data_IF_715939493917
#
_entry.id   IF_715939493917
#
_cell.length_a   1.000
_cell.length_b   1.000
_cell.length_c   1.000
_cell.angle_alpha   90.00
_cell.angle_beta   90.00
_cell.angle_gamma   90.00
#
_symmetry.space_group_name_H-M   'P 1'
#
loop_
_entity.id
_entity.type
_entity.pdbx_description
1 polymer ?
#
# COMPACT_ATOMS: atom_id res chain seq x y z
N UNK A 1 -22.83 15.31 10.01
CA UNK A 1 -21.21 15.84 9.12
C UNK A 1 -20.92 15.14 7.99
N UNK A 2 -20.89 15.38 6.75
CA UNK A 2 -20.57 15.18 5.46
C UNK A 2 -19.29 14.85 5.41
N UNK A 3 -18.77 14.12 5.23
CA UNK A 3 -17.25 13.92 5.04
C UNK A 3 -16.68 15.02 3.70
N UNK A 4 -15.97 16.00 4.45
CA UNK A 4 -15.55 16.84 3.64
C UNK A 4 -14.04 16.13 3.25
N UNK A 5 -14.28 15.97 1.75
CA UNK A 5 -13.48 15.12 0.78
C UNK A 5 -12.19 16.50 0.62
N UNK A 6 -10.69 16.16 0.51
CA UNK A 6 -9.84 17.07 0.95
C UNK A 6 -9.28 17.29 -0.30
N UNK A 7 -8.64 15.84 -1.54
CA UNK A 7 -8.67 15.50 -2.93
C UNK A 7 -9.38 14.63 -3.56
N UNK A 8 -10.26 15.24 -4.13
CA UNK A 8 -11.09 14.64 -5.03
C UNK A 8 -10.95 14.20 -6.57
N UNK A 9 -10.75 13.56 -7.20
CA UNK A 9 -10.59 13.05 -8.53
C UNK A 9 -12.30 12.62 -9.14
N UNK A 10 -13.00 13.54 -10.06
CA UNK A 10 -14.33 13.33 -10.01
C UNK A 10 -14.62 12.79 -11.60
N UNK A 11 -14.77 11.52 -12.40
CA UNK A 11 -14.99 10.81 -13.72
C UNK A 11 -13.51 11.30 -14.04
N UNK A 12 -12.48 11.09 -13.77
CA UNK A 12 -11.10 11.07 -14.01
C UNK A 12 -10.51 10.36 -15.36
N UNK A 13 -10.33 10.56 -16.64
CA UNK A 13 -9.95 9.93 -17.64
C UNK A 13 -8.53 10.22 -18.13
N UNK A 14 -7.63 9.51 -18.87
CA UNK A 14 -6.63 9.54 -18.93
C UNK A 14 -6.20 8.98 -20.00
N UNK A 15 -6.01 9.71 -21.19
CA UNK A 15 -5.40 9.44 -22.55
C UNK A 15 -4.06 9.56 -23.12
N UNK A 16 -3.07 8.51 -23.56
CA UNK A 16 -1.56 9.32 -24.12
C UNK A 16 -1.82 8.94 -25.13
N UNK A 17 -2.35 10.23 -26.65
CA UNK A 17 -2.61 9.59 -28.13
C UNK A 17 -4.11 8.26 -28.28
N UNK A 18 -3.87 7.20 -28.52
CA UNK A 18 -4.85 6.44 -28.43
C UNK A 18 -5.08 5.25 -27.52
N UNK A 19 -4.14 5.63 -26.55
CA UNK A 19 -4.19 4.55 -25.37
C UNK A 19 -4.55 5.50 -24.15
N UNK A 20 -5.91 4.39 -23.62
CA UNK A 20 -6.57 5.07 -22.49
C UNK A 20 -5.45 4.00 -21.10
N UNK A 21 -5.05 5.10 -20.55
CA UNK A 21 -4.81 4.43 -19.43
C UNK A 21 -4.63 4.68 -17.92
N UNK A 22 -6.00 5.43 -17.68
CA UNK A 22 -7.34 5.52 -16.89
C UNK A 22 -8.57 5.87 -17.52
N UNK A 23 -8.83 4.84 -17.28
CA UNK A 23 -10.58 4.84 -17.65
C UNK A 23 -11.86 6.30 -17.78
N UNK A 24 -12.23 5.54 -15.87
CA UNK A 24 -12.98 6.34 -15.29
C UNK A 24 -12.73 6.06 -13.92
N UNK A 25 -11.76 6.91 -13.03
CA UNK A 25 -11.39 7.19 -11.67
C UNK A 25 -12.19 8.15 -11.23
N UNK A 26 -13.10 7.84 -9.97
CA UNK A 26 -13.68 8.35 -9.18
C UNK A 26 -12.83 8.43 -7.65
N UNK A 27 -12.15 8.87 -7.19
CA UNK A 27 -11.59 8.83 -5.71
C UNK A 27 -11.55 10.24 -4.51
N UNK A 28 -12.04 10.09 -3.78
CA UNK A 28 -11.97 10.87 -2.85
C UNK A 28 -10.99 10.56 -1.60
N UNK A 29 -10.20 11.35 -1.35
CA UNK A 29 -9.15 11.49 -0.28
C UNK A 29 -9.68 12.10 1.18
N UNK A 30 -9.81 11.96 2.03
CA UNK A 30 -10.39 12.99 3.29
C UNK A 30 -9.52 13.63 3.86
N UNK A 31 -9.40 14.67 4.91
CA UNK A 31 -7.97 15.61 5.41
C UNK A 31 -7.65 14.59 6.21
N UNK A 32 -6.30 14.77 6.20
CA UNK A 32 -5.15 14.15 7.15
C UNK A 32 -5.24 12.79 6.93
N UNK A 33 -5.70 12.03 6.21
CA UNK A 33 -5.54 10.45 5.82
C UNK A 33 -4.63 10.21 4.53
N UNK A 34 -4.10 9.06 5.15
CA UNK A 34 -3.03 8.51 3.98
C UNK A 34 -3.46 7.54 3.41
N UNK A 35 -3.56 7.35 1.77
CA UNK A 35 -4.31 6.58 0.92
C UNK A 35 -3.06 6.30 0.03
N UNK A 36 -2.58 4.20 0.37
CA UNK A 36 -2.01 4.31 -0.84
C UNK A 36 -2.71 3.47 -2.11
N UNK A 37 -2.30 4.31 -3.12
CA UNK A 37 -1.71 3.43 -4.23
C UNK A 37 -1.70 2.14 -4.26
N UNK A 38 -2.35 0.73 -5.16
CA UNK A 38 -1.43 -0.59 -5.05
C UNK A 38 -2.04 -0.82 -6.38
N UNK A 39 -1.35 -2.05 -6.91
CA UNK A 39 -1.87 -2.47 -8.19
C UNK A 39 -0.74 -2.77 -9.00
N UNK A 40 -0.79 -3.72 -10.11
CA UNK A 40 0.55 -4.40 -10.92
C UNK A 40 0.86 -3.29 -11.31
N UNK A 41 2.43 -3.68 -12.10
CA UNK A 41 3.11 -2.39 -12.94
C UNK A 41 2.21 -2.24 -14.24
N UNK A 42 2.44 -0.56 -14.68
CA UNK A 42 1.45 0.00 -15.89
C UNK A 42 -0.06 -0.46 -15.80
N UNK A 43 -0.68 -0.13 -13.97
CA UNK A 43 -1.90 0.36 -13.95
C UNK A 43 -2.76 1.44 -13.69
N UNK A 44 -1.37 2.82 -13.65
CA UNK A 44 -2.07 3.80 -13.96
C UNK A 44 -1.36 4.29 -12.69
N UNK A 45 -0.66 4.16 -11.01
CA UNK A 45 -0.54 4.76 -10.20
C UNK A 45 0.21 5.89 -10.11
N UNK A 46 1.14 5.98 -10.67
CA UNK A 46 1.91 7.24 -11.05
C UNK A 46 1.35 8.10 -11.99
N UNK A 47 0.37 7.34 -13.11
CA UNK A 47 0.14 8.43 -13.58
C UNK A 47 -1.34 9.03 -12.46
N UNK A 48 -1.85 8.70 -11.76
CA UNK A 48 -2.94 8.96 -10.97
C UNK A 48 -2.32 10.06 -10.27
N UNK A 49 -0.76 9.61 -9.42
CA UNK A 49 -0.24 10.97 -8.54
C UNK A 49 0.59 12.01 -9.17
N UNK A 50 0.83 11.66 -10.40
CA UNK A 50 0.92 13.09 -11.57
C UNK A 50 -0.17 14.34 -11.68
N UNK A 51 -1.33 13.46 -11.95
CA UNK A 51 -2.72 13.84 -12.34
C UNK A 51 -2.80 15.00 -11.12
N UNK A 52 -2.40 14.21 -9.60
CA UNK A 52 -3.42 15.25 -8.48
C UNK A 52 -1.88 16.22 -8.95
N UNK A 53 -1.04 15.79 -8.90
CA UNK A 53 0.33 16.60 -9.24
C UNK A 53 0.16 18.01 -10.02
N UNK A 54 -0.38 17.73 -11.23
CA UNK A 54 -0.74 19.00 -12.12
C UNK A 54 0.59 18.61 -12.89
N UNK A 55 1.51 17.45 -12.95
CA UNK A 55 2.49 17.39 -13.53
C UNK A 55 2.23 17.10 -15.00
N UNK A 56 0.47 16.16 -14.87
CA UNK A 56 -0.11 15.84 -16.10
C UNK A 56 -1.23 16.31 -15.70
N UNK A 57 -2.05 16.43 -17.17
CA UNK A 57 -3.67 16.89 -17.21
C UNK A 57 -4.24 15.62 -17.33
N UNK A 58 -5.80 15.85 -16.68
CA UNK A 58 -6.84 14.81 -17.23
C UNK A 58 -7.13 14.80 -18.91
N UNK A 59 -7.83 13.82 -19.58
CA UNK A 59 -8.24 14.36 -20.48
C UNK A 59 -9.45 14.63 -20.47
N UNK A 60 -10.45 13.96 -19.68
CA UNK A 60 -11.68 14.18 -18.99
C UNK A 60 -11.74 13.92 -17.48
N UNK A 61 -12.62 14.59 -17.02
CA UNK A 61 -13.27 14.92 -15.54
C UNK A 61 -12.58 16.04 -15.02
N UNK A 62 -12.20 16.20 -13.28
CA UNK A 62 -12.44 17.16 -12.84
C UNK A 62 -10.91 16.84 -11.40
N UNK A 63 -10.47 17.82 -10.89
CA UNK A 63 -9.73 17.31 -9.77
C UNK A 63 -9.86 18.86 -9.02
N UNK A 64 -10.58 18.10 -8.01
CA UNK A 64 -10.23 19.06 -6.68
C UNK A 64 -9.92 19.17 -5.18
N UNK A 65 -8.57 20.29 -5.29
CA UNK A 65 -7.78 20.02 -3.49
C UNK A 65 -8.49 21.37 -2.82
N UNK A 66 -9.28 20.84 -1.68
CA UNK A 66 -9.88 21.83 -0.51
C UNK A 66 -10.91 22.55 -1.14
N UNK A 67 -11.66 21.85 -2.03
CA UNK A 67 -13.19 22.23 -2.64
C UNK A 67 -12.57 22.74 -4.34
N UNK A 68 -11.41 23.38 -4.14
CA UNK A 68 -11.07 24.34 -5.57
C UNK A 68 -10.64 23.47 -6.53
N UNK A 69 -11.48 23.87 -7.27
CA UNK A 69 -11.36 23.38 -9.01
C UNK A 69 -9.88 23.10 -9.28
N UNK A 70 -8.79 22.37 -9.65
CA UNK A 70 -7.36 22.93 -9.83
C UNK A 70 -6.83 21.86 -11.14
N UNK A 71 -8.00 21.43 -11.66
CA UNK A 71 -7.84 20.90 -13.14
C UNK A 71 -6.53 21.14 -14.28
N UNK A 72 -6.50 22.39 -14.69
CA UNK A 72 -6.04 23.34 -15.23
C UNK A 72 -4.68 23.37 -14.50
N UNK A 73 -4.29 24.12 -13.30
CA UNK A 73 -3.29 24.77 -11.97
C UNK A 73 -2.32 23.73 -12.64
N UNK A 74 -1.27 24.50 -12.66
CA UNK A 74 -0.13 23.47 -12.28
C UNK A 74 1.11 23.43 -11.19
N UNK A 75 1.66 22.43 -10.96
CA UNK A 75 1.97 22.00 -9.60
C UNK A 75 2.43 22.80 -8.55
N UNK A 76 2.76 24.10 -9.05
CA UNK A 76 3.00 25.74 -7.89
C UNK A 76 1.87 26.51 -7.36
N UNK A 77 0.50 25.85 -8.14
CA UNK A 77 -0.64 26.51 -7.90
C UNK A 77 -1.43 25.85 -7.28
N UNK A 78 -1.39 24.20 -6.90
CA UNK A 78 -1.79 23.59 -5.99
C UNK A 78 -1.56 23.49 -4.70
N UNK A 79 -0.38 23.77 -4.22
CA UNK A 79 0.19 23.90 -2.49
C UNK A 79 0.09 22.43 -2.44
N UNK A 80 1.32 21.84 -3.28
CA UNK A 80 1.40 20.66 -2.69
C UNK A 80 2.67 20.31 -3.03
N UNK A 81 3.27 19.42 -2.39
CA UNK A 81 4.62 18.52 -2.30
C UNK A 81 4.74 17.43 -2.48
N UNK A 82 5.87 16.87 -3.75
CA UNK A 82 6.36 15.62 -4.13
C UNK A 82 7.29 15.09 -3.88
N UNK A 83 7.63 13.79 -3.32
CA UNK A 83 8.87 13.07 -2.69
C UNK A 83 9.09 12.26 -3.60
N UNK A 84 9.96 11.78 -4.59
CA UNK A 84 10.41 11.78 -6.11
C UNK A 84 10.98 9.77 -5.01
N UNK A 85 10.77 9.38 -6.15
CA UNK A 85 11.66 7.58 -5.96
C UNK A 85 13.17 7.90 -5.93
N UNK A 86 14.16 8.79 -6.84
CA UNK A 86 15.43 9.24 -6.98
C UNK A 86 15.41 10.11 -5.39
N UNK A 87 14.49 10.71 -4.83
CA UNK A 87 14.61 12.17 -4.03
C UNK A 87 15.15 13.24 -4.94
N UNK A 88 15.36 13.20 -5.79
CA UNK A 88 15.42 14.37 -6.83
C UNK A 88 16.26 15.42 -6.00
N UNK A 89 17.14 15.54 -5.50
CA UNK A 89 18.37 16.50 -4.63
C UNK A 89 19.61 17.17 -5.63
N UNK A 90 19.39 18.50 -5.32
CA UNK A 90 20.12 19.02 -6.25
C UNK A 90 21.91 19.22 -5.87
N UNK A 91 22.45 18.31 -6.17
CA UNK A 91 23.43 17.62 -5.87
C UNK A 91 24.72 18.91 -5.69
N UNK A 92 24.36 20.08 -6.97
CA UNK A 92 25.34 21.22 -5.88
C UNK A 92 25.23 22.17 -5.31
N UNK A 93 24.12 21.93 -4.61
CA UNK A 93 23.73 22.65 -3.29
C UNK A 93 24.00 21.59 -1.91
N UNK A 94 23.99 22.85 -1.06
CA UNK A 94 24.08 21.59 0.68
C UNK A 94 22.73 21.58 1.07
N UNK A 95 22.63 20.23 2.24
CA UNK A 95 21.42 19.90 2.27
C UNK A 95 20.59 21.40 2.57
N UNK A 96 21.44 22.10 3.85
CA UNK A 96 20.55 23.27 4.24
C UNK A 96 19.94 23.94 3.12
N UNK A 97 20.55 24.08 1.83
CA UNK A 97 19.96 24.76 0.08
C UNK A 97 19.23 23.94 -0.08
N UNK A 98 19.09 22.80 -0.12
CA UNK A 98 18.11 21.75 -0.99
C UNK A 98 16.84 22.37 0.12
N UNK A 99 16.73 22.15 1.37
CA UNK A 99 15.63 22.01 1.77
C UNK A 99 15.04 23.80 1.71
N UNK A 100 15.77 24.76 2.00
CA UNK A 100 15.19 25.90 1.94
C UNK A 100 14.70 27.01 0.88
N UNK A 101 15.21 26.00 -0.38
CA UNK A 101 15.39 26.11 -1.75
C UNK A 101 13.33 26.95 -2.20
N UNK A 102 12.88 25.76 -1.95
CA UNK A 102 11.31 26.57 -1.72
C UNK A 102 11.05 27.70 -1.44
N UNK A 103 11.64 27.88 -0.03
CA UNK A 103 11.04 29.46 0.82
C UNK A 103 12.25 30.53 0.08
N UNK A 104 13.25 29.95 -0.78
CA UNK A 104 13.92 31.01 -1.26
C UNK A 104 13.31 31.65 -2.62
N UNK A 105 12.58 30.52 -3.35
CA UNK A 105 11.62 30.64 -4.43
C UNK A 105 10.91 32.05 -4.03
N UNK A 106 10.28 31.01 -2.95
CA UNK A 106 8.90 32.11 -2.54
C UNK A 106 9.02 34.16 -1.90
N UNK A 107 10.79 33.95 -1.72
CA UNK A 107 11.50 35.17 -1.45
C UNK A 107 10.99 35.45 -0.12
N UNK A 108 11.30 34.62 0.73
CA UNK A 108 11.62 34.54 2.38
C UNK A 108 12.49 34.95 2.93
N UNK A 109 12.56 36.02 4.05
CA UNK A 109 13.83 36.49 4.30
C UNK A 109 15.31 35.29 4.61
N UNK A 110 16.41 35.63 4.44
CA UNK A 110 17.36 34.66 4.81
C UNK A 110 17.23 34.24 6.24
N UNK A 111 16.94 35.03 6.88
CA UNK A 111 16.91 34.54 8.58
C UNK A 111 16.06 33.59 8.67
N UNK A 112 14.76 33.59 8.42
CA UNK A 112 13.52 32.77 8.40
C UNK A 112 13.99 31.70 7.87
N UNK A 113 14.34 31.36 6.60
CA UNK A 113 14.64 30.30 5.76
C UNK A 113 16.26 29.21 6.50
N UNK A 114 17.18 30.33 6.92
CA UNK A 114 17.91 29.45 8.47
C UNK A 114 17.58 28.46 9.17
N UNK A 115 16.47 29.23 9.86
CA UNK A 115 15.76 29.17 11.27
C UNK A 115 14.73 27.79 10.90
N UNK A 116 13.78 27.98 9.23
CA UNK A 116 12.88 27.07 9.00
C UNK A 116 13.68 25.46 8.69
N UNK A 117 14.75 25.76 8.17
CA UNK A 117 16.10 24.75 7.56
C UNK A 117 16.34 23.97 9.26
N UNK A 118 16.37 24.63 9.93
CA UNK A 118 16.85 24.22 11.26
C UNK A 118 16.38 23.25 11.63
N UNK A 119 15.40 23.57 11.70
CA UNK A 119 13.74 23.07 12.82
C UNK A 119 13.37 21.79 11.68
N UNK A 120 13.33 21.84 10.17
CA UNK A 120 12.96 20.96 9.08
C UNK A 120 14.17 20.08 9.27
N UNK A 121 15.49 19.60 9.31
CA UNK A 121 16.67 19.04 9.69
C UNK A 121 16.47 18.22 11.40
N UNK A 122 15.99 19.13 12.60
CA UNK A 122 15.52 18.52 13.60
C UNK A 122 14.70 17.56 13.31
N UNK A 123 13.62 17.88 12.82
CA UNK A 123 12.37 16.74 12.46
C UNK A 123 12.38 15.39 11.91
N UNK A 124 13.66 15.28 11.31
CA UNK A 124 14.46 14.25 10.19
C UNK A 124 15.64 13.58 10.86
N UNK A 125 15.85 14.01 12.42
CA UNK A 125 17.02 13.40 13.28
C UNK A 125 18.31 13.87 12.34
N UNK A 126 18.39 14.88 11.52
CA UNK A 126 19.87 15.34 10.59
C UNK A 126 20.76 16.95 10.93
N UNK A 127 20.01 17.41 12.45
CA UNK A 127 20.73 18.29 12.68
C UNK A 127 22.30 18.26 12.84
N UNK A 128 22.19 19.47 12.49
CA UNK A 128 23.59 20.11 12.40
C UNK A 128 24.39 19.49 10.84
N UNK A 129 23.87 19.30 9.81
CA UNK A 129 23.87 18.57 8.63
C UNK A 129 23.98 19.56 7.54
N UNK A 130 23.79 20.99 7.93
CA UNK A 130 22.82 22.24 6.96
C UNK A 130 24.17 22.28 6.09
N UNK A 131 25.24 22.27 6.12
CA UNK A 131 26.67 22.42 4.84
C UNK A 131 27.16 21.25 4.44
N UNK A 132 26.48 20.19 4.89
CA UNK A 132 26.75 18.58 3.19
C UNK A 132 26.29 19.08 2.63
N UNK A 133 26.57 18.01 1.64
CA UNK A 133 26.46 17.73 0.50
C UNK A 133 25.37 16.27 0.22
N UNK A 134 24.56 16.04 -0.69
CA UNK A 134 24.14 15.00 -1.20
C UNK A 134 25.28 13.88 -0.97
N UNK A 135 26.65 14.05 -1.40
CA UNK A 135 27.20 12.83 -1.81
C UNK A 135 27.69 12.18 -0.48
N UNK A 136 27.77 13.58 0.31
CA UNK A 136 28.67 13.29 1.53
C UNK A 136 27.59 12.20 2.97
N UNK A 137 26.27 12.09 2.60
CA UNK A 137 25.32 11.54 3.50
C UNK A 137 25.09 10.00 2.40
N UNK A 138 24.04 8.84 3.58
CA UNK A 138 23.52 8.14 3.42
C UNK A 138 22.65 7.91 1.94
N UNK A 139 21.65 7.16 1.64
CA UNK A 139 20.65 6.94 1.07
C UNK A 139 19.46 7.40 1.70
N UNK A 140 19.52 6.65 2.79
CA UNK A 140 18.20 7.43 3.81
C UNK A 140 18.17 8.48 4.50
N UNK A 141 19.44 9.19 4.65
CA UNK A 141 19.92 10.33 4.96
C UNK A 141 19.26 11.66 3.61
N UNK A 142 19.54 10.97 2.26
CA UNK A 142 19.04 11.63 1.13
C UNK A 142 17.79 12.05 1.53
N UNK A 143 16.74 10.30 1.54
CA UNK A 143 15.36 10.95 1.80
C UNK A 143 14.75 11.18 3.05
N UNK A 144 15.31 11.26 4.04
CA UNK A 144 14.99 12.18 5.24
C UNK A 144 15.36 14.03 4.76
N UNK A 145 16.56 13.97 3.95
CA UNK A 145 16.58 15.49 3.62
C UNK A 145 15.49 15.77 2.84
N UNK A 146 15.03 15.06 1.49
CA UNK A 146 13.93 14.88 0.73
C UNK A 146 12.40 15.30 1.29
N UNK A 147 12.30 14.87 2.58
CA UNK A 147 11.07 14.62 3.05
C UNK A 147 11.52 16.19 3.81
N UNK A 148 12.44 16.51 4.10
CA UNK A 148 12.52 17.65 4.96
C UNK A 148 12.16 19.10 3.97
N UNK A 149 12.74 18.61 3.24
CA UNK A 149 12.13 19.64 1.97
C UNK A 149 10.97 19.71 1.79
N UNK A 150 10.20 18.84 1.69
CA UNK A 150 8.75 18.98 0.92
C UNK A 150 7.80 19.05 2.56
N UNK A 151 8.31 18.80 3.62
CA UNK A 151 7.41 19.74 5.00
C UNK A 151 7.99 20.93 5.30
N UNK A 152 8.79 21.55 5.08
CA UNK A 152 9.45 23.23 5.10
C UNK A 152 8.61 23.87 4.71
N UNK A 153 7.30 23.60 3.49
CA UNK A 153 6.61 24.47 2.86
C UNK A 153 5.06 24.57 3.40
N UNK A 154 5.03 23.46 4.15
CA UNK A 154 3.72 23.35 5.24
C UNK A 154 2.53 22.96 3.76
N UNK A 155 2.47 21.81 2.94
CA UNK A 155 1.74 22.23 1.95
C UNK A 155 0.30 21.20 2.65
N UNK A 156 -0.40 21.86 1.64
CA UNK A 156 -2.18 20.89 1.71
C UNK A 156 -2.04 19.57 1.54
N UNK A 157 -1.25 18.84 0.20
CA UNK A 157 -0.92 17.57 0.04
C UNK A 157 0.23 16.97 -0.29
N UNK A 158 0.51 16.11 0.64
CA UNK A 158 2.09 15.55 0.02
C UNK A 158 2.16 14.03 -1.01
N UNK A 159 2.67 13.57 -1.51
CA UNK A 159 2.45 12.95 -2.85
C UNK A 159 3.87 12.09 -2.75
N UNK A 160 3.63 10.70 -2.58
CA UNK A 160 5.19 9.91 -2.49
C UNK A 160 4.78 8.78 -3.57
N UNK A 161 6.31 8.84 -4.74
CA UNK A 161 6.12 8.24 -5.39
C UNK A 161 7.27 6.71 -5.43
N UNK A 162 7.05 6.01 -4.44
CA UNK A 162 7.64 5.02 -4.18
C UNK A 162 9.13 4.96 -3.24
N UNK A 163 8.73 6.35 -2.24
CA UNK A 163 10.15 6.49 -1.85
C UNK A 163 10.62 5.67 -1.24
N UNK A 164 10.49 4.40 -1.21
CA UNK A 164 10.90 3.48 0.15
C UNK A 164 11.52 2.16 -0.89
N UNK A 165 11.57 2.77 -2.17
CA UNK A 165 11.86 1.35 -3.30
C UNK A 165 13.42 1.03 -3.10
N UNK A 166 14.54 2.07 -3.22
CA UNK A 166 15.78 2.17 -2.78
C UNK A 166 16.50 1.64 -1.68
N UNK A 167 15.78 0.89 -0.27
CA UNK A 167 16.18 0.93 0.70
C UNK A 167 16.61 -0.10 1.47
N UNK A 168 17.31 -0.35 1.99
CA UNK A 168 17.44 -1.72 2.56
C UNK A 168 15.98 -1.89 3.91
N UNK A 169 16.21 -3.21 4.28
CA UNK A 169 14.54 -3.56 5.26
C UNK A 169 14.72 -2.73 6.28
N UNK A 170 15.43 -2.35 6.93
CA UNK A 170 15.95 -1.80 8.75
C UNK A 170 15.47 -0.55 8.82
N UNK A 171 16.28 -0.16 7.16
CA UNK A 171 15.89 1.55 6.89
C UNK A 171 14.81 1.64 6.46
N UNK A 172 13.70 1.09 5.56
CA UNK A 172 13.10 0.92 4.98
C UNK A 172 11.82 0.96 6.22
N UNK A 173 12.06 0.16 7.20
CA UNK A 173 10.94 -0.07 8.32
C UNK A 173 10.84 1.29 9.14
N UNK A 174 12.16 1.85 9.28
CA UNK A 174 12.21 3.23 10.14
C UNK A 174 11.86 4.36 9.07
N UNK A 175 12.18 4.38 8.22
CA UNK A 175 11.66 5.73 6.94
C UNK A 175 10.03 5.35 6.99
N UNK A 176 9.38 4.77 7.36
CA UNK A 176 7.91 4.36 7.03
C UNK A 176 7.09 4.45 8.38
N UNK A 177 8.20 4.08 9.63
CA UNK A 177 7.21 4.79 10.60
C UNK A 177 7.80 6.31 10.78
N UNK A 178 8.54 7.21 10.45
CA UNK A 178 9.05 8.53 10.44
C UNK A 178 7.70 9.07 9.65
N UNK A 179 7.55 8.74 8.27
CA UNK A 179 6.62 9.28 7.33
C UNK A 179 5.48 9.45 7.46
N UNK A 180 4.53 8.44 8.66
CA UNK A 180 3.39 8.04 9.17
C UNK A 180 3.66 8.80 10.23
N UNK A 181 4.82 8.78 11.18
CA UNK A 181 4.28 9.77 12.84
C UNK A 181 4.13 11.38 11.73
N UNK A 182 4.95 11.98 11.07
CA UNK A 182 5.49 13.53 10.64
C UNK A 182 4.05 13.63 9.84
N UNK A 183 3.67 12.81 9.06
CA UNK A 183 1.96 12.33 8.41
C UNK A 183 1.01 13.15 9.25
N UNK A 184 0.76 12.15 10.31
CA UNK A 184 0.01 12.40 11.58
C UNK A 184 -0.13 13.41 12.66
N UNK A 185 1.61 14.11 12.23
CA UNK A 185 1.62 15.08 13.69
C UNK A 185 1.13 16.36 13.05
N UNK A 186 1.23 16.71 11.42
CA UNK A 186 0.99 17.44 10.86
C UNK A 186 -0.28 17.69 10.16
N UNK A 187 -1.26 16.15 10.38
CA UNK A 187 -2.47 16.55 9.39
C UNK A 187 -2.56 16.34 8.25
N UNK A 188 -1.58 15.84 7.62
CA UNK A 188 -1.23 16.60 6.37
C UNK A 188 -2.14 15.46 5.11
N UNK A 189 -2.91 15.50 4.45
CA UNK A 189 -3.29 14.74 3.23
C UNK A 189 -2.17 14.03 2.55
N UNK A 190 -2.29 12.86 2.46
CA UNK A 190 -1.12 12.47 1.88
C UNK A 190 -1.62 10.64 0.40
N UNK A 191 -0.92 11.20 -0.43
CA UNK A 191 -1.39 9.71 -1.46
C UNK A 191 0.49 9.43 -1.67
N UNK A 192 -0.12 8.21 -1.58
CA UNK A 192 1.41 7.07 -1.30
C UNK A 192 1.36 5.99 -2.58
N UNK A 193 2.46 5.90 -3.34
CA UNK A 193 2.37 5.03 -4.65
C UNK A 193 3.49 3.92 -4.07
N UNK A 194 3.06 2.58 -3.60
CA UNK A 194 4.14 1.43 -3.55
C UNK A 194 3.72 0.59 -4.99
N UNK A 195 4.70 -0.50 -4.68
CA UNK A 195 4.56 -1.70 -5.15
C UNK A 195 4.29 -3.09 -3.90
N UNK A 196 5.22 -2.66 -2.66
CA UNK A 196 4.62 -3.15 -1.81
C UNK A 196 3.52 -3.13 -0.72
N UNK A 197 2.68 -4.45 -1.03
CA UNK A 197 1.83 -3.94 -0.20
C UNK A 197 1.73 -4.43 1.74
N UNK A 198 2.67 -4.57 2.40
CA UNK A 198 3.50 -4.34 3.81
C UNK A 198 3.68 -3.15 3.34
N UNK A 199 3.99 -2.38 3.39
CA UNK A 199 4.52 -1.23 3.19
C UNK A 199 2.78 -0.37 3.01
N UNK A 200 2.12 -0.45 2.26
CA UNK A 200 0.90 0.26 1.74
C UNK A 200 -0.11 0.14 3.19
N UNK A 201 -0.11 -1.68 3.92
CA UNK A 201 -0.79 -1.69 4.69
C UNK A 201 -0.34 -0.96 6.20
N UNK A 202 0.65 -0.74 6.16
CA UNK A 202 1.63 -0.20 7.39
C UNK A 202 1.57 1.52 7.58
N UNK A 203 1.61 1.88 6.77
CA UNK A 203 1.45 3.23 6.96
C UNK A 203 0.18 4.06 6.35
N UNK A 204 -0.58 3.54 5.58
CA UNK A 204 -2.38 3.80 5.54
C UNK A 204 -3.55 3.61 6.29
N UNK A 205 -4.05 4.80 6.12
CA UNK A 205 -5.67 4.80 6.45
C UNK A 205 -6.47 3.83 5.05
N UNK A 206 -6.08 4.06 4.52
CA UNK A 206 -6.69 3.31 2.91
C UNK A 206 -6.28 2.88 2.04
N UNK A 207 -6.52 2.14 1.50
CA UNK A 207 -5.88 1.63 0.21
C UNK A 207 -6.52 1.62 -0.97
N UNK A 208 -6.43 1.86 -1.97
CA UNK A 208 -6.65 1.76 -3.20
C UNK A 208 -5.99 0.48 -3.68
N UNK A 209 -6.42 -0.36 -4.55
CA UNK A 209 -6.00 -1.26 -5.65
C UNK A 209 -6.60 -0.85 -7.36
N UNK A 210 -5.87 -0.59 -7.91
CA UNK A 210 -6.24 -0.33 -9.15
C UNK A 210 -5.44 -1.68 -10.16
N UNK A 211 -6.13 -1.99 -11.10
CA UNK A 211 -6.02 -2.95 -12.54
C UNK A 211 -6.31 -2.42 -13.60
N UNK A 212 -5.71 -2.36 -14.50
CA UNK A 212 -5.46 -1.92 -15.95
C UNK A 212 -6.64 -0.50 -16.05
N UNK A 213 -6.20 0.13 -15.40
CA UNK A 213 -6.70 1.69 -15.08
C UNK A 213 -7.79 1.78 -14.54
N UNK A 214 -8.83 1.08 -13.52
CA UNK A 214 -9.91 0.99 -13.25
C UNK A 214 -10.04 1.00 -11.45
N UNK A 215 -9.93 1.34 -10.77
CA UNK A 215 -10.12 0.97 -9.04
C UNK A 215 -10.83 -0.41 -9.16
N UNK A 216 -10.23 -1.43 -8.29
CA UNK A 216 -10.72 -2.70 -7.79
C UNK A 216 -11.19 -2.66 -6.12
N UNK A 217 -10.61 -2.30 -5.77
CA UNK A 217 -11.61 -1.79 -4.37
C UNK A 217 -10.64 -0.72 -3.67
N UNK A 218 -11.39 -0.09 -2.83
CA UNK A 218 -10.93 0.91 -1.81
C UNK A 218 -11.20 0.77 -0.72
N UNK A 219 -10.57 0.88 0.50
CA UNK A 219 -11.00 0.21 2.06
C UNK A 219 -9.82 0.32 2.98
N UNK A 220 -10.21 -0.03 4.38
CA UNK A 220 -8.71 0.01 4.92
C UNK A 220 -8.05 -1.14 4.73
N UNK A 221 -6.78 -1.55 5.14
CA UNK A 221 -5.50 -2.59 4.83
C UNK A 221 -6.05 -4.08 5.48
N UNK A 222 -7.19 -3.66 6.44
CA UNK A 222 -7.42 -4.97 7.13
C UNK A 222 -8.79 -5.66 5.93
N UNK A 223 -9.68 -4.50 5.46
CA UNK A 223 -10.80 -4.90 5.11
C UNK A 223 -10.57 -5.54 3.22
N UNK A 224 -9.58 -5.00 2.77
CA UNK A 224 -9.19 -5.22 1.78
C UNK A 224 -8.33 -7.27 1.90
N UNK A 225 -7.67 -7.44 3.09
CA UNK A 225 -7.03 -8.25 3.34
C UNK A 225 -8.03 -9.18 3.09
N UNK A 226 -9.21 -8.89 4.14
CA UNK A 226 -10.06 -10.19 5.37
C UNK A 226 -11.21 -10.36 4.06
N UNK A 227 -11.73 -8.92 3.18
CA UNK A 227 -13.21 -9.47 2.50
C UNK A 227 -12.40 -8.94 1.15
N UNK A 228 -11.79 -9.71 0.24
CA UNK A 228 -11.39 -9.42 -0.87
C UNK A 228 -12.52 -9.37 -2.01
N UNK A 229 -12.98 -7.89 -2.65
CA UNK A 229 -14.10 -8.00 -3.59
C UNK A 229 -14.24 -9.16 -5.07
N UNK A 230 -12.82 -9.46 -4.98
CA UNK A 230 -12.94 -10.72 -5.86
C UNK A 230 -11.41 -11.14 -6.24
N UNK A 231 -11.81 -12.38 -7.13
CA UNK A 231 -10.32 -13.43 -7.41
C UNK A 231 -9.11 -12.68 -7.39
N UNK A 232 -9.50 -11.19 -8.61
CA UNK A 232 -7.77 -10.60 -8.68
C UNK A 232 -7.43 -9.68 -7.54
N UNK A 233 -8.52 -9.48 -6.37
CA UNK A 233 -7.93 -9.06 -5.21
C UNK A 233 -8.11 -9.88 -4.13
N UNK A 234 -8.33 -10.96 -3.78
CA UNK A 234 -7.90 -12.16 -2.95
C UNK A 234 -6.56 -12.99 -3.79
N UNK A 235 -5.98 -13.03 -4.84
CA UNK A 235 -4.82 -13.34 -5.64
C UNK A 235 -3.81 -11.91 -4.87
N UNK A 236 -4.26 -10.92 -5.73
CA UNK A 236 -3.18 -9.66 -5.25
C UNK A 236 -2.49 -9.51 -4.27
N UNK A 237 -3.89 -9.60 -3.33
CA UNK A 237 -2.89 -9.39 -1.97
C UNK A 237 -2.50 -10.58 -1.12
N UNK A 238 -2.12 -11.45 -1.51
CA UNK A 238 -1.29 -12.40 -0.65
C UNK A 238 -1.41 -13.98 -1.04
N UNK A 239 -1.39 -14.52 -2.47
CA UNK A 239 -2.34 -15.71 -2.77
C UNK A 239 -3.17 -16.37 -2.12
N UNK A 240 -4.60 -16.18 -2.55
CA UNK A 240 -5.38 -17.24 -1.75
C UNK A 240 -5.76 -18.37 -1.69
N UNK A 241 -6.04 -19.59 -1.26
CA UNK A 241 -6.58 -21.22 -1.85
C UNK A 241 -7.72 -20.59 -1.95
N UNK A 242 -8.36 -21.19 -2.90
CA UNK A 242 -10.05 -20.74 -3.33
C UNK A 242 -10.12 -22.50 -3.96
N UNK A 243 -11.47 -22.48 -3.10
CA UNK A 243 -12.26 -23.76 -3.08
C UNK A 243 -13.78 -23.56 -3.58
N UNK A 244 -14.48 -24.56 -4.14
CA UNK A 244 -15.95 -24.53 -3.98
C UNK A 244 -16.46 -25.08 -2.63
N UNK A 245 -17.14 -24.73 -2.12
CA UNK A 245 -18.19 -24.77 -0.95
C UNK A 245 -19.62 -24.82 -0.91
N UNK A 246 -19.81 -25.57 -0.22
CA UNK A 246 -20.85 -25.84 0.29
C UNK A 246 -21.55 -25.28 1.92
N UNK A 247 -22.26 -24.04 1.84
CA UNK A 247 -22.83 -23.55 2.78
C UNK A 247 -24.32 -24.47 3.64
N UNK A 248 -23.87 -24.88 5.14
CA UNK A 248 -24.89 -24.89 5.65
C UNK A 248 -25.40 -23.74 6.55
N UNK A 249 -26.40 -24.35 7.82
CA UNK A 249 -26.88 -23.47 8.96
C UNK A 249 -25.78 -22.21 9.37
N UNK A 250 -24.78 -23.36 9.98
CA UNK A 250 -24.17 -22.79 11.04
C UNK A 250 -22.21 -23.81 10.35
N UNK A 251 -22.41 -23.95 9.19
CA UNK A 251 -20.73 -24.97 8.72
C UNK A 251 -20.73 -24.38 7.40
N UNK A 252 -19.65 -24.56 6.52
CA UNK A 252 -18.71 -24.53 5.76
C UNK A 252 -18.39 -25.97 5.44
N UNK A 253 -18.81 -26.49 4.01
CA UNK A 253 -18.45 -27.73 3.74
C UNK A 253 -17.59 -27.60 2.26
N UNK A 254 -16.25 -27.85 2.78
CA UNK A 254 -15.13 -27.95 1.54
C UNK A 254 -14.45 -29.81 1.47
N UNK A 255 -15.05 -29.75 0.26
CA UNK A 255 -14.78 -31.46 0.30
C UNK A 255 -15.00 -32.14 1.35
N UNK A 256 -16.00 -32.33 2.18
CA UNK A 256 -16.26 -33.03 2.97
C UNK A 256 -15.43 -32.89 4.07
N UNK A 257 -14.90 -31.35 4.28
CA UNK A 257 -14.55 -31.25 5.28
C UNK A 257 -15.19 -30.01 5.96
N UNK A 258 -16.13 -30.48 7.04
CA UNK A 258 -16.75 -29.68 7.52
C UNK A 258 -16.13 -28.37 8.79
N UNK A 259 -16.52 -27.23 8.69
CA UNK A 259 -15.80 -25.99 9.19
C UNK A 259 -16.88 -25.29 9.93
N UNK A 260 -16.55 -24.80 11.00
CA UNK A 260 -17.50 -23.57 11.52
C UNK A 260 -17.55 -22.26 10.15
N UNK A 261 -18.98 -21.94 9.97
CA UNK A 261 -19.56 -20.92 9.75
C UNK A 261 -19.03 -19.36 9.81
N UNK A 262 -18.24 -18.58 8.56
CA UNK A 262 -17.46 -17.74 9.43
C UNK A 262 -19.00 -16.73 9.68
N UNK A 263 -19.26 -15.46 11.19
CA UNK A 263 -20.11 -14.69 10.73
C UNK A 263 -20.27 -13.83 10.00
N UNK A 264 -18.96 -13.62 9.33
CA UNK A 264 -18.66 -12.67 7.77
C UNK A 264 -19.36 -12.88 6.77
N UNK A 265 -19.75 -14.45 6.38
CA UNK A 265 -20.34 -14.66 5.44
C UNK A 265 -21.93 -14.64 5.24
N UNK A 266 -22.17 -13.53 4.54
CA UNK A 266 -23.36 -12.36 4.57
C UNK A 266 -23.86 -13.34 3.11
N UNK A 267 -24.02 -14.17 2.56
CA UNK A 267 -24.68 -14.71 1.85
C UNK A 267 -25.94 -15.48 1.31
N UNK A 268 -26.76 -15.28 0.79
CA UNK A 268 -27.99 -16.35 0.29
C UNK A 268 -27.84 -17.63 -0.42
N UNK A 269 -26.60 -17.99 -0.99
CA UNK A 269 -26.49 -18.57 -1.75
C UNK A 269 -26.08 -19.85 -0.94
N UNK A 270 -26.02 -21.20 -1.08
CA UNK A 270 -26.06 -22.50 -0.98
C UNK A 270 -24.12 -22.92 -1.53
N UNK A 271 -24.28 -22.78 -3.04
CA UNK A 271 -22.83 -23.18 -3.33
C UNK A 271 -21.99 -21.61 -3.66
N UNK A 272 -20.87 -21.92 -3.07
CA UNK A 272 -20.23 -19.94 -2.96
C UNK A 272 -19.04 -21.09 -3.55
N UNK A 273 -17.83 -19.78 -3.98
CA UNK A 273 -16.39 -20.02 -3.88
C UNK A 273 -15.82 -19.77 -2.47
N UNK A 274 -15.13 -20.67 -1.76
CA UNK A 274 -14.36 -20.03 -0.79
C UNK A 274 -12.97 -19.79 -0.68
N UNK A 275 -11.98 -18.41 -0.06
CA UNK A 275 -11.02 -17.87 -0.36
C UNK A 275 -10.43 -18.39 1.28
N UNK A 276 -9.29 -18.82 1.40
CA UNK A 276 -8.63 -19.12 2.62
C UNK A 276 -7.01 -18.88 2.39
N UNK A 277 -6.92 -18.04 3.17
CA UNK A 277 -5.60 -17.40 3.97
C UNK A 277 -4.28 -18.31 3.66
N UNK A 278 -3.15 -18.12 3.40
CA UNK A 278 -2.34 -19.64 3.48
C UNK A 278 -1.95 -19.59 5.14
N UNK A 279 -1.39 -18.29 5.72
CA UNK A 279 -1.70 -18.37 7.07
C UNK A 279 -2.52 -18.97 7.99
N UNK A 280 -3.95 -19.43 7.48
CA UNK A 280 -4.94 -20.09 8.12
C UNK A 280 -5.11 -21.21 7.83
N UNK A 281 -4.30 -21.83 7.27
CA UNK A 281 -4.24 -22.93 7.16
C UNK A 281 -3.02 -24.11 7.65
N UNK A 282 -3.10 -24.35 8.66
CA UNK A 282 -2.21 -25.11 9.60
C UNK A 282 -1.83 -26.77 9.56
N UNK A 283 -0.79 -27.04 9.56
CA UNK A 283 -0.54 -28.56 9.80
C UNK A 283 -0.54 -28.99 10.57
N UNK A 284 -1.16 -30.46 11.11
CA UNK A 284 -1.44 -31.38 12.50
C UNK A 284 -0.64 -32.67 11.99
N UNK A 285 -0.40 -33.54 12.87
CA UNK A 285 0.04 -34.85 12.77
C UNK A 285 -1.26 -35.67 12.80
N UNK A 286 -2.35 -35.15 13.38
CA UNK A 286 -3.43 -35.57 13.54
C UNK A 286 -4.04 -35.61 13.20
N UNK A 287 -5.53 -35.91 12.45
CA UNK A 287 -6.89 -35.53 11.88
C UNK A 287 -7.56 -36.86 10.96
N UNK A 288 -8.63 -36.24 10.30
CA UNK A 288 -9.86 -37.09 9.59
C UNK A 288 -8.90 -37.63 7.91
N UNK A 289 -9.46 -37.89 7.76
CA UNK A 289 -9.03 -38.85 6.49
C UNK A 289 -9.38 -37.63 5.05
N UNK A 290 -10.46 -37.00 5.64
CA UNK A 290 -10.62 -35.53 4.29
C UNK A 290 -10.00 -34.76 4.41
N UNK A 291 -8.76 -34.54 5.63
CA UNK A 291 -7.77 -33.35 5.99
C UNK A 291 -6.29 -33.79 5.37
N UNK A 292 -6.34 -35.24 5.24
CA UNK A 292 -4.56 -35.77 5.02
C UNK A 292 -4.43 -34.58 3.35
N UNK A 293 -3.17 -34.47 3.36
CA UNK A 293 -2.31 -33.64 2.57
C UNK A 293 -0.94 -34.08 2.45
N UNK A 294 -0.40 -34.07 1.22
CA UNK A 294 0.97 -34.14 1.07
C UNK A 294 1.95 -33.40 0.64
N UNK A 295 3.17 -33.06 1.29
CA UNK A 295 4.20 -31.93 0.79
C UNK A 295 4.54 -31.90 -0.25
N UNK A 296 4.34 -31.38 -1.32
CA UNK A 296 5.40 -30.84 -2.89
C UNK A 296 6.00 -30.36 -2.62
N UNK A 297 6.54 -29.57 -2.26
CA UNK A 297 7.37 -28.27 -2.26
C UNK A 297 7.64 -27.51 -0.74
N UNK A 298 8.86 -27.28 -0.47
CA UNK A 298 9.03 -26.72 1.08
C UNK A 298 10.44 -25.20 0.64
N UNK A 299 9.94 -24.17 0.83
CA UNK A 299 11.12 -23.14 1.05
C UNK A 299 11.47 -22.31 2.42
N UNK A 300 12.37 -22.20 3.04
CA UNK A 300 12.87 -21.80 4.12
C UNK A 300 12.81 -20.20 4.45
N UNK A 301 11.90 -19.42 4.88
CA UNK A 301 11.83 -18.33 4.62
C UNK A 301 12.58 -17.43 6.08
N UNK A 302 13.07 -17.82 6.71
CA UNK A 302 13.33 -17.62 7.93
C UNK A 302 12.33 -18.01 9.49
N UNK A 303 11.50 -16.86 9.92
CA UNK A 303 10.50 -17.21 10.97
C UNK A 303 9.68 -18.38 10.41
N UNK A 304 9.56 -18.53 9.18
CA UNK A 304 8.45 -19.25 8.95
C UNK A 304 8.83 -20.15 7.15
N UNK A 305 8.31 -20.78 7.09
CA UNK A 305 8.34 -21.55 5.69
C UNK A 305 6.81 -21.37 5.06
N UNK A 306 7.28 -21.13 3.42
CA UNK A 306 6.40 -21.16 2.70
C UNK A 306 6.13 -23.05 1.95
N UNK A 307 5.12 -23.34 1.93
CA UNK A 307 4.81 -25.06 1.82
C UNK A 307 3.75 -25.28 0.70
N UNK A 308 4.15 -26.02 0.13
CA UNK A 308 3.22 -26.52 -1.04
C UNK A 308 2.96 -27.59 -0.61
N UNK A 309 1.10 -27.74 -0.92
CA UNK A 309 0.68 -29.05 -0.40
C UNK A 309 -0.27 -29.59 -1.19
N UNK A 310 -0.66 -30.84 -1.87
CA UNK A 310 -1.29 -31.45 -2.50
C UNK A 310 -2.77 -32.59 -1.74
N UNK A 311 -3.70 -31.70 -1.92
CA UNK A 311 -4.83 -32.05 -1.01
C UNK A 311 -5.99 -32.46 -2.16
N UNK A 312 -6.33 -33.11 -1.86
CA UNK A 312 -7.84 -33.47 -2.51
C UNK A 312 -7.49 -33.12 -4.45
N UNK A 313 -6.51 -33.67 -4.97
CA UNK A 313 -6.27 -33.37 -6.61
C UNK A 313 -5.70 -31.63 -6.44
N UNK A 314 -5.47 -30.82 -5.27
CA UNK A 314 -5.25 -29.35 -5.37
C UNK A 314 -3.83 -29.35 -4.82
N UNK A 315 -3.19 -27.73 -5.67
CA UNK A 315 -1.84 -27.77 -4.59
C UNK A 315 -2.77 -26.48 -3.81
N UNK A 316 -1.98 -26.63 -2.66
CA UNK A 316 -2.24 -25.30 -1.51
C UNK A 316 -0.73 -24.59 -1.10
N UNK A 317 -1.27 -23.15 -0.94
CA UNK A 317 0.17 -22.54 -0.78
C UNK A 317 -0.39 -22.50 1.11
N UNK A 318 1.02 -22.72 1.91
CA UNK A 318 0.78 -22.42 3.33
C UNK A 318 1.54 -21.62 3.91
N UNK A 319 1.80 -20.95 4.80
CA UNK A 319 2.86 -20.02 5.53
C UNK A 319 2.48 -20.99 6.81
N UNK A 320 3.65 -21.62 7.55
CA UNK A 320 3.75 -22.55 8.58
C UNK A 320 5.23 -21.87 8.84
N UNK A 321 4.75 -21.52 10.38
CA UNK A 321 5.36 -20.93 11.64
C UNK A 321 6.95 -22.45 11.79
N UNK A 322 8.10 -21.46 11.88
CA UNK A 322 9.64 -22.35 11.85
C UNK A 322 9.39 -23.03 13.31
N UNK A 323 8.70 -22.44 14.46
CA UNK A 323 9.14 -22.98 15.43
C UNK A 323 8.00 -23.92 15.91
N UNK A 324 6.53 -24.52 15.27
CA UNK A 324 5.44 -25.42 15.35
C UNK A 324 5.99 -26.41 14.30
N UNK A 325 6.73 -26.33 13.76
CA UNK A 325 6.97 -27.42 12.46
C UNK A 325 8.00 -26.99 11.61
N UNK A 326 8.54 -28.09 11.26
CA UNK A 326 9.86 -28.20 10.07
C UNK A 326 9.55 -29.50 9.59
N UNK A 327 8.88 -29.02 8.26
CA UNK A 327 8.18 -30.13 7.06
C UNK A 327 9.04 -30.54 6.27
N UNK A 328 9.56 -31.43 5.67
CA UNK A 328 9.81 -31.76 4.82
C UNK A 328 9.21 -32.26 3.70
N UNK A 329 10.12 -32.12 2.25
CA UNK A 329 9.34 -32.75 1.04
C UNK A 329 8.81 -34.26 1.17
N UNK A 330 7.97 -34.83 1.08
CA UNK A 330 6.97 -35.94 0.96
C UNK A 330 6.46 -36.41 2.29
N UNK A 331 6.66 -35.21 3.14
CA UNK A 331 5.64 -35.49 4.15
C UNK A 331 4.28 -35.80 4.18
N UNK A 332 3.49 -36.35 4.90
CA UNK A 332 2.16 -36.83 5.54
C UNK A 332 1.60 -35.75 6.45
N UNK A 333 0.50 -35.32 6.33
CA UNK A 333 -0.36 -34.25 7.42
C UNK A 333 -1.57 -34.10 7.44
N UNK A 334 -2.10 -33.41 8.65
CA UNK A 334 -3.77 -33.55 8.39
C UNK A 334 -4.16 -31.50 7.96
N UNK A 335 -4.51 -31.04 7.38
CA UNK A 335 -5.10 -29.54 7.03
C UNK A 335 -6.04 -29.39 8.18
N UNK A 336 -5.70 -28.12 8.51
CA UNK A 336 -6.54 -27.57 9.88
C UNK A 336 -6.37 -26.20 9.00
N UNK A 337 -8.11 -26.01 9.02
CA UNK A 337 -8.31 -24.71 8.45
C UNK A 337 -9.34 -23.67 9.71
N UNK A 338 -8.55 -22.35 9.68
CA UNK A 338 -8.99 -21.69 10.69
C UNK A 338 -9.99 -20.60 10.31
N UNK A 339 -11.37 -20.23 10.78
CA UNK A 339 -12.37 -19.32 10.36
C UNK A 339 -11.60 -17.83 10.33
N UNK A 340 -10.64 -17.98 11.00
CA UNK A 340 -10.00 -16.26 10.58
C UNK A 340 -9.72 -15.73 9.59
N UNK A 341 -8.81 -16.73 8.68
CA UNK A 341 -8.34 -15.41 7.10
C UNK A 341 -9.66 -16.85 6.20
N UNK A 342 -10.57 -16.83 6.65
CA UNK A 342 -11.72 -17.64 5.37
C UNK A 342 -12.76 -16.37 4.82
N UNK A 343 -12.50 -16.27 3.47
CA UNK A 343 -13.81 -15.33 2.78
C UNK A 343 -14.64 -15.85 1.40
N UNK A 344 -15.60 -15.12 1.45
CA UNK A 344 -16.49 -16.00 0.07
C UNK A 344 -15.87 -14.87 -1.11
N UNK A 345 -16.00 -15.52 -2.16
CA UNK A 345 -16.24 -14.52 -3.13
C UNK A 345 -17.56 -14.92 -3.79
N UNK A 346 -18.61 -14.12 -4.47
CA UNK A 346 -19.73 -13.76 -5.25
C UNK A 346 -19.75 -14.37 -6.43
#
# INVERSE_FOLDING_TARGET
MTQQHFVELKNVIKRFGTNTVIEDLSLSIPQGKMVSLLGPSGCGKTTVLRLVAGLEKPTEGKIFIDGEDVTDRSIQQRDICMVFQSYALFPHMSLGENIGYGLKMLGRPKAEIKQRVSEALELVDLAGFEDRFVDQISGGQQQRVALARALILKPKVLLFDEPLSNLDANLRRSMREKIRELQQQFNITSLYVTHDQSEAFAVSDMVLVMNKGKIMQLGSPQNLYRQPASEFMASFMGDANLFPATLGADYVDIFQYRLPKPDTFNTTKTEVRVGVRPEAITLSQQGDVCQQCKIVHVAYMGPQYEVTVEWQNQTLLLQVNATQLQPNVGDSYYLQIHPYGMFILE
#
